data_IF_680442676240
#
_entry.id   IF_680442676240
#
_cell.length_a   1.000
_cell.length_b   1.000
_cell.length_c   1.000
_cell.angle_alpha   90.00
_cell.angle_beta   90.00
_cell.angle_gamma   90.00
#
_symmetry.space_group_name_H-M   'P 1'
#
loop_
_entity.id
_entity.type
_entity.pdbx_description
1 polymer ?
#
# COMPACT_ATOMS: atom_id res chain seq x y z
N UNK A 1 9.38 -24.00 64.84
CA UNK A 1 10.70 -24.48 64.66
C UNK A 1 11.51 -23.16 63.68
N UNK A 2 12.71 -22.93 64.51
CA UNK A 2 13.25 -21.42 63.62
C UNK A 2 13.94 -21.61 62.43
N UNK A 3 14.58 -20.64 61.78
CA UNK A 3 15.95 -21.27 60.89
C UNK A 3 16.65 -20.51 60.78
N UNK A 4 17.90 -21.13 61.15
CA UNK A 4 19.27 -20.33 60.74
C UNK A 4 20.00 -19.21 59.99
N UNK A 5 20.29 -18.05 60.63
CA UNK A 5 21.10 -17.38 59.67
C UNK A 5 22.21 -17.20 59.70
N UNK A 6 22.89 -17.39 58.43
CA UNK A 6 24.01 -17.39 58.33
C UNK A 6 24.24 -15.87 58.15
N UNK A 7 25.16 -15.46 58.87
CA UNK A 7 26.14 -14.02 58.44
C UNK A 7 27.35 -14.29 57.53
N UNK A 8 27.86 -13.23 56.66
CA UNK A 8 29.12 -13.19 56.02
C UNK A 8 29.65 -11.92 56.26
N UNK A 9 31.17 -12.55 57.37
CA UNK A 9 32.28 -11.70 57.45
C UNK A 9 32.74 -11.14 56.51
N UNK A 10 32.68 -10.18 55.77
CA UNK A 10 34.21 -9.51 54.98
C UNK A 10 35.28 -9.11 54.96
N UNK A 11 36.39 -9.91 54.42
CA UNK A 11 37.36 -9.73 54.03
C UNK A 11 37.82 -8.56 52.82
N UNK A 12 38.24 -7.47 52.95
CA UNK A 12 38.62 -6.94 51.96
C UNK A 12 40.34 -6.71 52.22
N UNK A 13 40.82 -7.61 50.79
CA UNK A 13 42.19 -7.74 50.58
C UNK A 13 42.75 -6.58 49.93
N UNK A 14 42.69 -5.57 49.64
CA UNK A 14 43.74 -4.59 48.46
C UNK A 14 44.68 -4.95 48.02
N UNK A 15 45.45 -5.77 47.12
CA UNK A 15 46.73 -6.04 46.32
C UNK A 15 46.73 -5.18 45.08
N UNK A 16 47.78 -4.53 45.68
CA UNK A 16 48.84 -3.93 44.13
C UNK A 16 48.58 -4.09 42.78
N UNK A 17 48.18 -5.37 42.45
CA UNK A 17 47.93 -6.16 41.34
C UNK A 17 46.83 -6.01 40.08
N UNK A 18 45.78 -5.03 41.11
CA UNK A 18 44.66 -4.57 40.34
C UNK A 18 44.61 -3.82 38.79
N UNK A 19 45.49 -3.14 38.62
CA UNK A 19 45.25 -2.29 37.59
C UNK A 19 46.03 -2.56 36.05
N UNK A 20 46.88 -3.63 36.30
CA UNK A 20 47.19 -4.24 35.12
C UNK A 20 46.45 -5.08 34.14
N UNK A 21 45.59 -5.88 35.22
CA UNK A 21 44.48 -6.54 34.60
C UNK A 21 43.93 -6.07 34.22
N UNK A 22 42.71 -4.79 34.42
CA UNK A 22 41.94 -4.37 33.98
C UNK A 22 41.81 -3.25 32.89
N UNK A 23 43.14 -2.93 32.17
CA UNK A 23 43.63 -2.22 31.58
C UNK A 23 43.79 -3.67 30.66
N UNK A 24 44.18 -4.29 30.62
CA UNK A 24 44.43 -6.06 29.47
C UNK A 24 42.92 -6.30 29.14
N UNK A 25 42.48 -6.80 30.34
CA UNK A 25 40.99 -7.14 29.94
C UNK A 25 40.27 -6.05 28.72
N UNK A 26 40.15 -4.64 29.04
CA UNK A 26 39.50 -4.02 28.65
C UNK A 26 40.01 -3.22 26.92
N UNK A 27 41.51 -3.19 26.79
CA UNK A 27 42.26 -3.71 25.59
C UNK A 27 41.55 -4.81 24.63
N UNK A 28 41.81 -5.87 25.40
CA UNK A 28 41.23 -7.01 24.86
C UNK A 28 39.79 -7.05 24.39
N UNK A 29 38.64 -6.50 25.84
CA UNK A 29 37.38 -6.38 24.77
C UNK A 29 37.32 -5.19 23.52
N UNK A 30 37.82 -4.34 23.65
CA UNK A 30 38.16 -3.39 22.91
C UNK A 30 38.12 -3.78 21.42
N UNK A 31 39.67 -4.67 21.43
CA UNK A 31 39.97 -5.44 20.31
C UNK A 31 39.08 -6.46 19.30
N UNK A 32 38.35 -7.28 20.45
CA UNK A 32 37.32 -8.16 19.83
C UNK A 32 35.88 -7.38 19.55
N UNK A 33 35.35 -6.11 20.26
CA UNK A 33 34.27 -5.20 19.44
C UNK A 33 35.20 -4.70 18.03
N UNK A 34 36.39 -4.35 17.76
CA UNK A 34 36.82 -4.06 16.64
C UNK A 34 36.75 -5.18 15.64
N UNK A 35 36.87 -6.01 15.97
CA UNK A 35 37.20 -7.55 14.97
C UNK A 35 35.81 -7.64 14.96
N UNK A 36 34.99 -8.01 15.74
CA UNK A 36 33.17 -8.03 15.49
C UNK A 36 32.66 -7.20 14.80
N UNK A 37 33.39 -5.64 14.57
CA UNK A 37 33.21 -4.82 13.68
C UNK A 37 33.13 -4.76 12.61
N UNK A 38 34.66 -4.98 12.55
CA UNK A 38 35.48 -5.28 11.17
C UNK A 38 34.74 -6.34 10.48
N UNK A 39 34.58 -7.25 11.53
CA UNK A 39 33.84 -8.45 10.36
C UNK A 39 32.74 -8.57 9.97
N UNK A 40 31.65 -7.47 10.83
CA UNK A 40 30.72 -7.31 10.75
C UNK A 40 30.26 -6.10 9.63
N UNK A 41 31.18 -5.39 9.33
CA UNK A 41 31.20 -4.44 8.07
C UNK A 41 31.92 -5.52 6.62
N UNK A 42 33.11 -6.18 6.61
CA UNK A 42 33.15 -7.24 5.76
C UNK A 42 32.47 -7.65 5.52
N UNK A 43 31.49 -8.45 5.96
CA UNK A 43 30.15 -9.23 5.51
C UNK A 43 29.01 -8.23 4.71
N UNK A 44 29.25 -7.07 5.04
CA UNK A 44 28.22 -6.18 4.03
C UNK A 44 28.59 -5.62 2.99
N UNK A 45 29.81 -6.05 2.47
CA UNK A 45 30.59 -5.36 1.40
C UNK A 45 30.74 -6.51 0.26
N UNK A 46 30.11 -7.64 0.39
CA UNK A 46 30.41 -8.60 -0.60
C UNK A 46 29.11 -9.38 -1.11
N UNK A 47 28.15 -9.00 -0.75
CA UNK A 47 27.23 -9.90 -1.00
C UNK A 47 26.55 -8.35 -2.62
N UNK A 48 26.64 -8.95 -4.16
CA UNK A 48 25.61 -8.11 -4.91
C UNK A 48 24.06 -7.94 -4.57
N UNK A 49 23.86 -7.35 -5.71
CA UNK A 49 22.01 -6.93 -5.44
C UNK A 49 21.48 -8.37 -5.65
N UNK A 50 20.22 -8.10 -4.61
CA UNK A 50 19.60 -9.76 -4.50
C UNK A 50 18.02 -9.35 -4.81
N UNK A 51 17.99 -10.10 -5.67
CA UNK A 51 16.28 -10.15 -5.91
C UNK A 51 15.69 -10.94 -5.57
N UNK A 52 14.36 -10.71 -4.71
CA UNK A 52 13.37 -11.10 -4.52
C UNK A 52 12.24 -11.02 -5.11
N UNK A 53 11.35 -12.00 -5.59
CA UNK A 53 10.36 -11.96 -6.14
C UNK A 53 8.66 -12.66 -5.47
N UNK A 54 7.82 -11.64 -5.11
CA UNK A 54 6.67 -12.01 -4.30
C UNK A 54 5.56 -12.64 -5.88
N UNK A 55 5.15 -13.68 -5.63
CA UNK A 55 4.54 -13.95 -7.27
C UNK A 55 3.07 -14.78 -6.74
N UNK A 56 2.25 -13.85 -6.84
CA UNK A 56 0.81 -15.04 -7.62
C UNK A 56 0.14 -16.22 -8.56
N UNK A 57 1.09 -17.44 -7.84
CA UNK A 57 1.19 -18.46 -8.85
C UNK A 57 -0.56 -18.64 -9.23
N UNK A 58 -1.49 -17.84 -9.24
CA UNK A 58 -3.12 -18.32 -10.01
C UNK A 58 -3.31 -17.30 -11.22
N UNK A 59 -2.07 -16.35 -11.23
CA UNK A 59 -2.20 -14.77 -11.89
C UNK A 59 -0.87 -15.28 -12.87
N UNK A 60 -0.14 -16.06 -12.96
CA UNK A 60 1.10 -16.08 -13.71
C UNK A 60 1.43 -17.18 -14.48
N UNK A 61 1.67 -17.74 -15.61
CA UNK A 61 2.41 -18.69 -15.63
C UNK A 61 3.80 -18.78 -15.02
N UNK A 62 4.26 -19.76 -14.22
CA UNK A 62 5.09 -19.87 -13.23
C UNK A 62 6.17 -20.08 -14.15
N UNK A 63 6.13 -21.25 -15.36
CA UNK A 63 7.30 -21.62 -16.09
C UNK A 63 7.85 -20.80 -16.88
N UNK A 64 7.15 -19.79 -17.82
CA UNK A 64 7.64 -19.06 -18.93
C UNK A 64 8.08 -17.83 -17.66
N UNK A 65 7.28 -17.29 -16.64
CA UNK A 65 7.37 -16.27 -15.81
C UNK A 65 9.43 -16.37 -14.99
N UNK A 66 9.56 -17.90 -14.70
CA UNK A 66 10.57 -18.07 -14.29
C UNK A 66 11.72 -17.56 -14.88
N UNK A 67 11.96 -18.51 -16.13
CA UNK A 67 12.60 -17.98 -17.70
C UNK A 67 12.86 -16.56 -18.00
N UNK A 68 11.77 -16.16 -17.80
CA UNK A 68 11.56 -14.65 -18.55
C UNK A 68 11.98 -13.61 -17.25
N UNK A 69 12.07 -13.81 -16.04
CA UNK A 69 12.72 -13.28 -14.66
C UNK A 69 14.01 -13.43 -14.65
N UNK A 70 14.30 -15.07 -14.81
CA UNK A 70 15.86 -15.66 -14.40
C UNK A 70 17.08 -14.81 -15.20
N UNK A 71 16.20 -14.81 -16.73
CA UNK A 71 17.35 -14.38 -17.97
C UNK A 71 17.49 -12.76 -17.83
N UNK A 72 16.49 -12.29 -17.21
CA UNK A 72 16.18 -10.37 -17.18
C UNK A 72 17.26 -10.38 -15.92
N UNK A 73 16.99 -11.28 -14.84
CA UNK A 73 18.07 -11.17 -13.74
C UNK A 73 19.47 -10.99 -13.95
N UNK A 74 19.85 -12.33 -14.29
CA UNK A 74 21.41 -12.63 -15.08
C UNK A 74 21.72 -11.12 -15.82
N UNK A 75 21.43 -10.94 -16.89
CA UNK A 75 21.17 -9.61 -18.01
C UNK A 75 21.55 -8.56 -17.03
N UNK A 76 20.78 -8.23 -15.89
CA UNK A 76 21.00 -7.04 -14.83
C UNK A 76 21.89 -7.19 -13.62
N UNK A 77 22.25 -8.51 -13.85
CA UNK A 77 23.39 -8.74 -12.39
C UNK A 77 22.60 -9.23 -11.44
N UNK A 78 21.59 -9.31 -11.22
CA UNK A 78 21.09 -10.10 -9.82
C UNK A 78 21.54 -10.99 -9.65
N UNK A 79 22.12 -12.27 -10.45
CA UNK A 79 21.72 -13.14 -10.05
C UNK A 79 20.51 -14.52 -10.00
N UNK A 80 20.74 -15.28 -9.58
CA UNK A 80 19.33 -16.26 -9.40
C UNK A 80 18.36 -15.68 -8.28
N UNK A 81 16.83 -15.01 -8.82
CA UNK A 81 15.90 -14.50 -7.75
C UNK A 81 15.46 -15.60 -6.64
N UNK A 82 15.20 -14.96 -5.72
CA UNK A 82 14.61 -15.93 -4.49
C UNK A 82 12.93 -15.47 -4.98
N UNK A 83 12.53 -16.73 -5.08
CA UNK A 83 11.34 -16.77 -5.26
C UNK A 83 10.58 -17.33 -3.82
N UNK A 84 9.03 -16.15 -3.54
CA UNK A 84 8.13 -16.22 -2.81
C UNK A 84 6.84 -16.18 -3.01
N UNK A 85 6.24 -17.25 -2.89
CA UNK A 85 4.69 -17.40 -3.68
C UNK A 85 3.50 -17.08 -2.55
N UNK A 86 2.50 -16.57 -3.08
CA UNK A 86 1.63 -16.11 -2.13
C UNK A 86 0.75 -17.66 -2.45
N UNK A 87 -0.40 -17.16 -1.33
CA UNK A 87 -1.30 -17.55 -0.72
C UNK A 87 -2.66 -16.95 -0.53
N UNK A 88 -3.85 -17.54 -0.97
CA UNK A 88 -4.78 -16.71 -0.45
C UNK A 88 -4.94 -16.35 0.91
N UNK A 89 -4.48 -16.72 1.83
CA UNK A 89 -4.34 -16.16 3.45
C UNK A 89 -3.00 -15.60 3.62
N UNK A 90 -1.86 -15.36 2.64
CA UNK A 90 -1.03 -14.43 2.51
C UNK A 90 -0.75 -13.94 1.65
N UNK A 91 -1.23 -12.93 1.26
CA UNK A 91 -1.32 -12.36 -0.05
C UNK A 91 0.06 -11.68 -0.51
N UNK A 92 0.98 -11.27 0.41
CA UNK A 92 2.69 -10.90 0.14
C UNK A 92 3.19 -10.43 0.90
N UNK A 93 2.63 -10.15 2.40
CA UNK A 93 2.95 -9.11 3.08
C UNK A 93 4.15 -10.01 3.62
N UNK A 94 3.80 -11.15 4.48
CA UNK A 94 5.07 -11.74 4.72
C UNK A 94 5.65 -12.29 4.02
N UNK A 95 5.46 -12.66 2.80
CA UNK A 95 6.82 -12.88 2.23
C UNK A 95 7.29 -12.17 1.53
N UNK A 96 6.80 -10.86 1.46
CA UNK A 96 7.96 -9.22 1.53
C UNK A 96 8.78 -9.05 2.43
N UNK A 97 8.04 -9.41 3.52
CA UNK A 97 9.25 -9.08 5.17
C UNK A 97 10.32 -10.40 5.13
N UNK A 98 9.88 -11.54 4.91
CA UNK A 98 10.84 -12.18 4.67
C UNK A 98 11.78 -12.58 3.60
N UNK A 99 11.74 -11.81 2.52
CA UNK A 99 12.38 -11.61 1.49
C UNK A 99 13.20 -10.15 2.05
N UNK A 100 13.07 -9.00 2.85
CA UNK A 100 13.54 -8.29 3.08
C UNK A 100 14.97 -9.07 4.31
N UNK A 101 14.17 -9.76 5.22
CA UNK A 101 15.25 -10.10 5.98
C UNK A 101 16.36 -11.32 6.14
N UNK A 102 16.01 -11.75 4.98
CA UNK A 102 16.48 -12.55 3.76
C UNK A 102 17.85 -11.51 3.12
N UNK A 103 17.70 -10.32 3.33
CA UNK A 103 18.57 -9.38 2.67
C UNK A 103 18.26 -8.92 1.34
N UNK A 104 17.10 -9.11 1.03
CA UNK A 104 16.88 -8.61 -0.84
C UNK A 104 16.90 -7.54 -0.36
N UNK A 105 17.36 -6.79 -1.71
CA UNK A 105 18.07 -5.42 -2.15
C UNK A 105 17.14 -4.74 -2.98
N UNK A 106 15.82 -5.63 -3.57
CA UNK A 106 14.72 -5.17 -4.50
C UNK A 106 14.02 -6.57 -4.41
N UNK A 107 12.41 -6.15 -4.29
CA UNK A 107 11.48 -7.04 -4.17
C UNK A 107 10.43 -6.32 -5.17
N UNK A 108 10.00 -7.68 -6.35
CA UNK A 108 9.31 -7.53 -7.40
C UNK A 108 7.91 -8.16 -6.85
N UNK A 109 6.77 -7.47 -6.98
CA UNK A 109 5.42 -7.96 -6.76
C UNK A 109 4.73 -8.17 -8.01
N UNK A 110 4.69 -9.55 -8.42
CA UNK A 110 4.30 -10.11 -9.61
C UNK A 110 3.14 -10.74 -9.46
N UNK A 111 1.69 -10.07 -9.50
CA UNK A 111 0.62 -10.11 -9.44
C UNK A 111 -0.35 -9.51 -9.52
N UNK A 112 -1.11 -9.02 -8.86
CA UNK A 112 -2.37 -8.12 -9.19
C UNK A 112 -2.63 -6.90 -8.12
N UNK A 113 -3.61 -5.65 -7.98
CA UNK A 113 -3.39 -5.23 -7.31
C UNK A 113 -3.62 -5.56 -5.43
N UNK A 114 -4.18 -6.52 -5.10
CA UNK A 114 -4.01 -7.00 -3.55
C UNK A 114 -2.57 -7.61 -3.29
N UNK A 115 -2.08 -8.61 -4.62
CA UNK A 115 -0.21 -8.72 -4.52
C UNK A 115 0.59 -7.55 -4.21
N UNK A 116 0.55 -6.73 -4.97
CA UNK A 116 0.95 -5.36 -4.82
C UNK A 116 1.21 -4.53 -3.69
N UNK A 117 -0.63 -3.99 -3.37
CA UNK A 117 -0.63 -3.36 -1.65
C UNK A 117 -0.14 -4.56 -0.72
N UNK A 118 -0.11 -5.59 -0.53
CA UNK A 118 0.44 -6.09 0.46
C UNK A 118 1.80 -6.20 0.56
N UNK A 119 2.35 -6.39 -0.57
CA UNK A 119 3.73 -6.26 -0.84
C UNK A 119 4.44 -5.15 -0.76
N UNK A 120 3.46 -3.84 -0.60
CA UNK A 120 4.09 -2.29 -0.89
C UNK A 120 3.63 -2.10 1.02
N UNK A 121 2.59 -2.33 1.54
CA UNK A 121 2.44 -2.17 2.66
C UNK A 121 3.71 -2.60 3.31
N UNK A 122 4.64 -3.65 3.21
CA UNK A 122 5.83 -4.45 3.81
C UNK A 122 7.07 -3.72 3.66
N UNK A 123 7.19 -3.06 2.38
CA UNK A 123 8.09 -2.33 2.30
C UNK A 123 8.32 -0.99 2.87
N UNK A 124 6.86 -0.23 2.88
CA UNK A 124 6.51 1.28 3.53
C UNK A 124 7.15 1.37 4.64
N UNK A 125 8.70 3.00 4.72
CA UNK A 125 9.39 2.43 5.14
C UNK A 125 10.47 2.15 5.44
N UNK A 126 11.13 1.32 4.41
CA UNK A 126 11.64 0.56 4.14
C UNK A 126 12.75 1.31 3.17
N UNK A 127 13.83 0.67 2.71
CA UNK A 127 14.76 1.53 2.07
C UNK A 127 15.08 0.36 0.88
N UNK A 128 14.33 -0.49 0.81
CA UNK A 128 14.08 -1.28 -0.36
C UNK A 128 13.24 -1.20 -1.20
N UNK A 129 13.45 -0.84 -2.47
CA UNK A 129 12.46 -0.59 -3.75
C UNK A 129 11.77 -1.83 -4.03
N UNK A 130 10.46 -1.51 -4.81
CA UNK A 130 9.18 -2.02 -5.20
C UNK A 130 9.54 -2.17 -6.60
N UNK A 131 9.62 -3.36 -7.48
CA UNK A 131 9.45 -3.62 -8.35
C UNK A 131 8.02 -3.89 -8.99
N UNK A 132 7.31 -3.91 -10.10
CA UNK A 132 5.73 -4.21 -9.96
C UNK A 132 5.99 -4.99 -11.41
N UNK A 133 5.76 -6.09 -11.55
CA UNK A 133 5.24 -6.85 -12.63
C UNK A 133 3.67 -6.92 -12.76
N UNK A 134 2.87 -6.62 -13.30
CA UNK A 134 1.30 -6.75 -13.54
C UNK A 134 0.70 -7.79 -13.94
N UNK A 135 -0.31 -8.60 -13.11
CA UNK A 135 -0.81 -9.92 -13.24
C UNK A 135 -2.05 -9.34 -13.67
N UNK A 136 -2.33 -8.71 -12.80
CA UNK A 136 -4.09 -8.38 -12.72
C UNK A 136 -4.90 -7.79 -13.26
N UNK A 137 -5.91 -7.77 -13.52
CA UNK A 137 -7.06 -6.99 -14.46
C UNK A 137 -6.94 -5.42 -14.08
N UNK A 138 -6.86 -4.99 -12.88
CA UNK A 138 -6.97 -3.72 -12.90
C UNK A 138 -5.86 -2.60 -12.41
N UNK A 139 -4.66 -3.03 -12.21
CA UNK A 139 -3.26 -2.78 -11.98
C UNK A 139 -3.22 -1.15 -11.72
N UNK A 140 -3.34 -0.92 -10.57
CA UNK A 140 -4.12 0.50 -10.39
C UNK A 140 -2.86 1.51 -10.35
N UNK A 141 -2.44 0.37 -9.47
CA UNK A 141 -0.48 1.66 -9.25
C UNK A 141 0.57 1.87 -10.57
N UNK A 142 0.64 0.54 -10.92
CA UNK A 142 1.10 0.12 -12.12
C UNK A 142 0.88 1.01 -13.68
N UNK A 143 -0.43 1.55 -13.48
CA UNK A 143 -1.40 2.67 -14.55
C UNK A 143 -1.08 3.69 -14.36
N UNK A 144 -0.93 4.09 -12.51
CA UNK A 144 -0.51 5.65 -12.35
C UNK A 144 1.00 5.92 -12.29
N UNK A 145 1.83 5.04 -12.31
CA UNK A 145 3.56 5.20 -12.40
C UNK A 145 3.83 4.94 -14.18
N UNK A 146 2.39 4.65 -14.80
CA UNK A 146 2.90 4.56 -16.26
C UNK A 146 3.91 3.23 -16.16
N UNK A 147 4.20 2.07 -15.62
CA UNK A 147 4.65 0.52 -16.01
C UNK A 147 3.51 -0.15 -17.05
N UNK A 148 3.99 -0.82 -17.76
CA UNK A 148 3.83 -1.63 -19.10
C UNK A 148 2.35 -2.50 -18.49
N UNK A 149 0.86 -2.58 -18.95
CA UNK A 149 0.53 -3.31 -18.09
C UNK A 149 0.00 -4.80 -19.27
N UNK A 150 1.44 -5.11 -19.82
CA UNK A 150 1.79 -6.05 -20.94
C UNK A 150 3.20 -6.52 -21.14
N UNK A 151 3.06 -7.84 -21.36
CA UNK A 151 4.81 -8.04 -21.73
C UNK A 151 5.45 -8.45 -20.33
N UNK A 152 6.02 -9.10 -19.83
CA UNK A 152 6.48 -9.67 -18.45
C UNK A 152 8.19 -8.67 -18.72
N UNK A 153 8.74 -8.97 -19.79
CA UNK A 153 10.06 -8.68 -20.00
C UNK A 153 10.12 -7.00 -19.76
N UNK A 154 9.39 -6.02 -20.24
CA UNK A 154 9.26 -5.00 -20.20
C UNK A 154 8.64 -4.12 -18.66
N UNK A 155 8.04 -4.98 -18.62
CA UNK A 155 8.31 -4.79 -16.53
C UNK A 155 9.17 -4.85 -15.36
N UNK A 156 9.99 -6.14 -16.27
CA UNK A 156 11.09 -6.77 -15.61
C UNK A 156 11.94 -6.13 -15.98
N UNK A 157 12.35 -5.57 -16.65
CA UNK A 157 13.47 -4.23 -17.46
C UNK A 157 13.42 -2.99 -16.72
N UNK A 158 12.33 -2.81 -16.32
CA UNK A 158 11.79 -1.35 -15.31
C UNK A 158 11.97 -1.68 -14.12
N UNK A 159 11.37 -3.13 -13.22
CA UNK A 159 12.34 -3.50 -12.30
C UNK A 159 13.11 -3.47 -11.55
N UNK A 160 14.35 -3.88 -12.61
CA UNK A 160 15.47 -4.19 -12.65
C UNK A 160 16.15 -3.23 -12.43
N UNK A 161 16.16 -2.61 -14.09
CA UNK A 161 17.12 -1.09 -14.11
C UNK A 161 16.51 0.22 -14.18
N UNK A 162 15.28 0.23 -14.15
CA UNK A 162 14.39 1.75 -13.77
C UNK A 162 14.78 2.74 -12.57
N UNK A 163 14.79 3.76 -12.57
CA UNK A 163 15.02 4.59 -11.70
C UNK A 163 13.98 4.59 -10.32
N UNK A 164 14.61 5.06 -9.11
CA UNK A 164 13.87 5.16 -8.06
C UNK A 164 13.20 6.42 -7.80
N UNK A 165 11.92 6.14 -7.83
CA UNK A 165 10.71 7.37 -7.36
C UNK A 165 10.22 6.68 -5.84
N UNK A 166 10.06 7.75 -4.95
CA UNK A 166 9.49 7.67 -3.71
C UNK A 166 8.28 7.96 -4.13
N UNK A 167 7.20 7.65 -3.17
CA UNK A 167 5.89 8.04 -3.49
C UNK A 167 5.27 7.74 -2.21
N UNK A 168 3.82 8.37 -2.19
CA UNK A 168 3.26 8.51 -0.76
C UNK A 168 2.68 7.23 -0.72
N UNK A 169 2.06 6.79 0.60
CA UNK A 169 0.93 5.88 0.54
C UNK A 169 0.04 6.65 1.58
N UNK A 170 -1.24 5.88 1.84
CA UNK A 170 -2.43 5.68 2.30
C UNK A 170 -2.52 5.33 3.58
N UNK A 171 -2.37 5.13 4.98
CA UNK A 171 -2.49 4.62 6.01
C UNK A 171 -4.18 4.87 6.47
N UNK A 172 -4.91 3.75 6.62
CA UNK A 172 -6.09 3.44 6.96
C UNK A 172 -6.55 2.68 8.29
N UNK A 173 -7.37 3.26 9.48
CA UNK A 173 -7.96 2.33 10.04
C UNK A 173 -9.34 2.69 10.22
N UNK A 174 -9.90 1.39 10.21
CA UNK A 174 -11.33 1.80 10.15
C UNK A 174 -11.99 1.18 11.11
N UNK A 175 -13.08 1.34 12.20
CA UNK A 175 -13.89 1.04 13.02
C UNK A 175 -15.48 0.95 13.14
N UNK A 176 -15.94 -0.28 13.19
CA UNK A 176 -17.55 -0.48 13.33
C UNK A 176 -17.75 -0.55 14.38
N UNK A 177 -18.71 0.25 15.03
CA UNK A 177 -19.78 0.55 16.46
C UNK A 177 -20.26 -0.35 16.72
N UNK A 178 -19.92 -0.78 18.02
CA UNK A 178 -20.35 -2.56 18.34
C UNK A 178 -19.87 -3.93 18.09
N UNK A 179 -18.46 -3.64 17.09
CA UNK A 179 -18.15 -4.68 16.78
C UNK A 179 -16.98 -4.57 16.43
N UNK A 180 -16.26 -3.13 17.12
CA UNK A 180 -14.54 -3.02 17.14
C UNK A 180 -13.93 -3.08 15.73
N UNK A 181 -12.68 -2.96 15.58
CA UNK A 181 -11.63 -2.81 14.70
C UNK A 181 -12.42 -3.79 13.45
N UNK A 182 -12.53 -2.91 12.22
CA UNK A 182 -12.28 -2.94 11.10
C UNK A 182 -10.97 -3.87 10.26
N UNK A 183 -10.26 -2.69 10.41
CA UNK A 183 -9.06 -2.74 9.73
C UNK A 183 -8.04 -1.70 10.53
N UNK A 184 -7.02 -2.09 10.77
CA UNK A 184 -6.19 -1.46 11.96
C UNK A 184 -4.76 -0.87 10.75
N UNK A 185 -4.50 0.71 10.41
CA UNK A 185 -3.33 0.47 9.93
C UNK A 185 -2.70 -0.02 8.77
N UNK A 186 -3.89 0.11 7.91
CA UNK A 186 -3.81 -0.79 6.58
C UNK A 186 -2.92 -0.11 5.44
N UNK A 187 -2.46 -0.32 4.57
CA UNK A 187 -1.81 0.72 3.25
C UNK A 187 -3.05 0.33 2.14
N UNK A 188 -3.19 1.40 1.89
CA UNK A 188 -3.93 1.78 -0.15
C UNK A 188 -2.68 2.62 -0.57
N UNK A 189 -2.72 2.52 -1.91
CA UNK A 189 -1.84 2.98 -2.80
C UNK A 189 -2.11 3.79 -3.75
N UNK A 190 -3.47 3.53 -4.03
CA UNK A 190 -4.31 4.50 -5.13
C UNK A 190 -6.15 4.75 -4.23
N UNK A 191 -6.92 3.98 -3.63
CA UNK A 191 -8.18 4.42 -3.05
C UNK A 191 -8.44 3.80 -2.19
N UNK A 192 -9.09 4.61 -1.28
CA UNK A 192 -9.62 3.98 -0.25
C UNK A 192 -11.15 4.79 -0.31
N UNK A 193 -12.58 4.05 -0.05
CA UNK A 193 -13.99 4.29 -0.11
C UNK A 193 -14.88 4.13 0.87
N UNK A 194 -15.73 4.85 1.09
CA UNK A 194 -16.80 4.66 1.83
C UNK A 194 -18.15 4.77 1.12
N UNK A 195 -19.39 3.26 1.17
CA UNK A 195 -20.51 3.78 0.52
C UNK A 195 -20.28 3.32 -0.94
N UNK A 196 -19.78 2.22 -1.51
CA UNK A 196 -19.72 1.53 -1.97
C UNK A 196 -20.61 0.41 -2.46
N UNK A 197 -21.74 0.14 -3.22
CA UNK A 197 -23.26 -0.42 -2.81
C UNK A 197 -22.90 -1.87 -2.72
N UNK A 198 -23.30 -2.12 -1.59
CA UNK A 198 -23.06 -3.80 -1.21
C UNK A 198 -24.16 -4.87 -2.59
N UNK A 199 -25.27 -4.25 -3.32
CA UNK A 199 -25.84 -4.73 -4.36
C UNK A 199 -25.18 -5.14 -5.40
N UNK A 200 -23.73 -4.42 -5.34
CA UNK A 200 -22.34 -4.83 -6.56
C UNK A 200 -21.76 -6.15 -6.27
N UNK A 201 -21.59 -6.55 -4.84
CA UNK A 201 -20.88 -7.42 -4.16
C UNK A 201 -21.77 -8.74 -4.40
N UNK A 202 -22.93 -8.68 -3.92
CA UNK A 202 -23.57 -9.94 -3.17
C UNK A 202 -24.61 -10.60 -4.26
N UNK A 203 -24.61 -9.85 -5.77
CA UNK A 203 -25.59 -10.23 -7.03
C UNK A 203 -24.14 -10.92 -8.31
N UNK A 204 -23.44 -10.48 -8.24
CA UNK A 204 -21.92 -10.65 -9.46
C UNK A 204 -21.43 -11.95 -8.93
N UNK A 205 -22.31 -12.76 -10.08
CA UNK A 205 -21.07 -14.14 -10.35
C UNK A 205 -19.94 -14.02 -10.37
N UNK A 206 -18.71 -14.80 -9.67
CA UNK A 206 -17.67 -14.67 -9.50
C UNK A 206 -16.57 -14.85 -11.04
N UNK A 207 -17.35 -16.33 -12.04
CA UNK A 207 -17.12 -15.79 -12.97
C UNK A 207 -16.75 -14.55 -14.13
N UNK A 208 -18.18 -13.83 -13.95
CA UNK A 208 -18.36 -12.84 -14.53
C UNK A 208 -17.23 -11.64 -14.00
N UNK A 209 -17.07 -11.25 -12.68
CA UNK A 209 -16.05 -10.60 -12.54
C UNK A 209 -14.66 -10.95 -12.73
N UNK A 210 -14.47 -12.12 -13.16
CA UNK A 210 -13.20 -12.54 -13.57
C UNK A 210 -13.04 -11.93 -15.16
N UNK A 211 -14.31 -12.32 -15.87
CA UNK A 211 -14.24 -11.69 -17.57
C UNK A 211 -14.03 -10.06 -17.83
N UNK A 212 -14.71 -9.75 -17.13
CA UNK A 212 -14.96 -8.36 -17.31
C UNK A 212 -13.96 -7.30 -16.34
N UNK A 213 -13.36 -7.98 -15.65
CA UNK A 213 -12.12 -7.09 -14.60
C UNK A 213 -12.90 -5.79 -13.65
N UNK A 214 -11.87 -5.83 -13.10
CA UNK A 214 -12.07 -4.41 -11.96
C UNK A 214 -12.77 -2.91 -12.57
N UNK A 215 -12.20 -2.65 -13.42
CA UNK A 215 -12.71 -1.52 -14.05
C UNK A 215 -14.07 -1.46 -14.37
N UNK A 216 -14.74 -2.43 -15.11
CA UNK A 216 -15.81 -2.43 -15.31
C UNK A 216 -16.86 -2.37 -14.14
N UNK A 217 -16.74 -3.38 -13.63
CA UNK A 217 -17.18 -3.34 -12.48
C UNK A 217 -16.89 -2.49 -11.43
N UNK A 218 -16.42 -1.30 -11.48
CA UNK A 218 -16.11 -0.11 -10.83
C UNK A 218 -17.27 0.61 -11.49
N UNK A 219 -16.75 0.93 -12.67
CA UNK A 219 -18.45 1.23 -13.40
C UNK A 219 -19.52 1.33 -13.41
N UNK A 220 -19.59 -0.01 -13.75
CA UNK A 220 -21.24 -0.99 -13.19
C UNK A 220 -21.46 -0.14 -11.50
N UNK A 221 -20.75 -0.23 -10.58
CA UNK A 221 -20.36 0.77 -9.50
C UNK A 221 -21.22 1.37 -9.18
N UNK A 222 -20.12 3.02 -9.61
CA UNK A 222 -20.33 3.74 -9.79
C UNK A 222 -22.01 4.34 -11.10
N UNK A 223 -22.25 3.41 -11.81
CA UNK A 223 -23.77 3.85 -12.55
C UNK A 223 -25.09 2.92 -11.52
N UNK A 224 -24.72 2.14 -10.79
CA UNK A 224 -25.69 1.65 -9.95
C UNK A 224 -25.72 2.00 -8.22
N UNK A 225 -25.32 3.08 -8.09
CA UNK A 225 -25.18 4.25 -7.00
C UNK A 225 -27.29 4.32 -6.36
N UNK A 226 -27.59 3.43 -6.46
CA UNK A 226 -29.28 3.39 -6.10
C UNK A 226 -29.70 3.16 -4.57
N UNK A 227 -28.14 3.06 -3.56
CA UNK A 227 -28.34 2.73 -2.21
C UNK A 227 -28.57 3.83 -1.60
N UNK A 228 -28.78 3.73 -0.16
CA UNK A 228 -29.13 5.25 0.31
C UNK A 228 -27.99 6.06 0.67
N UNK A 229 -28.29 7.07 0.69
CA UNK A 229 -27.23 8.41 1.02
C UNK A 229 -26.33 7.89 2.65
N UNK A 230 -25.22 8.03 2.72
CA UNK A 230 -24.76 8.33 3.46
C UNK A 230 -24.44 9.70 4.45
N UNK A 231 -25.14 9.60 5.32
CA UNK A 231 -24.94 10.94 6.14
C UNK A 231 -23.50 10.58 7.39
N UNK A 232 -22.85 12.12 6.96
CA UNK A 232 -21.50 11.78 7.69
C UNK A 232 -21.12 13.32 7.81
N UNK A 233 -19.91 12.81 8.83
CA UNK A 233 -19.10 13.84 9.46
C UNK A 233 -17.72 14.27 8.70
N UNK A 234 -17.33 14.82 7.93
CA UNK A 234 -15.93 14.49 7.47
C UNK A 234 -14.82 15.05 7.49
N UNK A 235 -13.95 15.17 8.19
CA UNK A 235 -12.47 16.08 8.84
C UNK A 235 -11.76 15.74 7.82
N UNK A 236 -11.26 16.79 7.23
CA UNK A 236 -9.92 16.95 6.56
C UNK A 236 -9.07 18.12 7.19
N UNK A 237 -7.61 17.60 7.43
CA UNK A 237 -7.19 18.37 8.67
C UNK A 237 -7.52 19.11 9.42
N UNK A 238 -7.77 19.95 9.77
CA UNK A 238 -8.88 20.96 10.78
C UNK A 238 -9.97 21.52 10.06
N UNK A 239 -10.31 21.08 9.37
CA UNK A 239 -11.92 21.78 8.79
C UNK A 239 -13.00 20.08 8.75
N UNK A 240 -14.03 20.45 9.31
CA UNK A 240 -14.56 19.54 9.36
C UNK A 240 -16.02 19.79 8.68
N UNK A 241 -16.89 19.04 8.21
CA UNK A 241 -18.05 19.18 7.70
C UNK A 241 -19.35 18.27 7.62
N UNK A 242 -20.36 18.72 7.90
CA UNK A 242 -21.63 17.73 8.13
C UNK A 242 -21.73 17.16 6.88
N UNK A 243 -22.40 16.00 5.70
CA UNK A 243 -22.60 16.18 4.48
C UNK A 243 -23.48 15.02 4.17
N UNK A 244 -24.11 14.73 2.99
CA UNK A 244 -25.12 13.89 2.90
C UNK A 244 -24.20 13.28 1.62
N UNK A 245 -23.79 12.07 1.15
CA UNK A 245 -23.27 11.58 0.10
C UNK A 245 -23.31 10.19 -0.35
N UNK A 246 -23.58 10.07 -1.82
CA UNK A 246 -23.47 8.37 -2.08
C UNK A 246 -22.58 7.18 -1.64
N UNK A 247 -20.82 8.23 -2.10
CA UNK A 247 -19.46 7.82 -1.73
C UNK A 247 -18.99 8.72 -1.19
N UNK A 248 -17.75 8.38 -0.34
CA UNK A 248 -17.07 9.75 0.24
C UNK A 248 -15.59 8.51 0.06
N UNK A 249 -15.14 9.53 -0.93
CA UNK A 249 -13.06 8.35 -1.56
C UNK A 249 -12.28 9.44 -0.75
N UNK A 250 -11.03 8.48 -0.69
CA UNK A 250 -10.00 9.28 0.05
C UNK A 250 -9.01 8.62 -1.05
N UNK A 251 -8.65 9.37 -1.94
CA UNK A 251 -7.11 8.91 -2.68
C UNK A 251 -5.91 9.42 -3.01
N UNK A 252 -4.92 8.52 -3.46
CA UNK A 252 -3.39 8.91 -3.42
C UNK A 252 -2.81 9.26 -4.98
N UNK A 253 -4.11 8.52 -5.60
CA UNK A 253 -3.55 8.33 -7.33
C UNK A 253 -5.33 8.79 -7.58
N UNK A 254 -5.22 10.24 -8.91
CA UNK A 254 -5.80 10.33 -9.63
C UNK A 254 -6.38 9.32 -11.11
N UNK A 255 -5.98 8.50 -11.41
CA UNK A 255 -5.92 7.79 -12.62
C UNK A 255 -6.48 6.42 -12.12
N UNK A 256 -7.98 6.28 -12.60
CA UNK A 256 -8.95 4.84 -12.50
C UNK A 256 -8.25 4.30 -13.82
N UNK A 257 -9.00 3.02 -13.97
CA UNK A 257 -9.17 2.66 -15.43
C UNK A 257 -9.88 3.12 -16.36
N UNK A 258 -9.59 2.75 -17.36
CA UNK A 258 -10.19 3.61 -18.77
C UNK A 258 -10.27 5.04 -19.09
N UNK A 259 -8.76 5.69 -17.87
CA UNK A 259 -8.67 6.45 -18.31
C UNK A 259 -9.26 7.74 -17.50
N UNK A 260 -10.29 6.88 -16.96
CA UNK A 260 -11.08 8.48 -16.06
C UNK A 260 -10.26 8.90 -15.03
N UNK A 261 -10.28 10.25 -14.44
CA UNK A 261 -9.42 10.78 -13.60
C UNK A 261 -10.75 11.13 -12.67
N UNK A 262 -11.15 10.66 -11.80
CA UNK A 262 -11.62 10.77 -10.36
C UNK A 262 -11.47 12.25 -9.54
N UNK A 263 -9.73 11.41 -9.42
CA UNK A 263 -9.55 12.77 -8.57
C UNK A 263 -8.18 13.77 -9.68
N UNK A 264 -8.38 14.40 -10.15
CA UNK A 264 -8.02 15.28 -11.56
C UNK A 264 -6.88 15.64 -11.21
N UNK A 265 -6.53 16.56 -9.58
CA UNK A 265 -5.26 17.42 -9.06
C UNK A 265 -4.16 15.63 -8.40
N UNK A 266 -4.73 14.70 -7.51
CA UNK A 266 -4.04 13.78 -6.93
C UNK A 266 -3.04 13.94 -7.53
N UNK A 267 -1.85 13.84 -6.72
CA UNK A 267 -0.44 13.58 -6.77
C UNK A 267 0.03 12.56 -6.19
N UNK A 268 0.71 11.37 -6.42
CA UNK A 268 1.70 10.08 -5.94
C UNK A 268 2.55 10.55 -4.96
N UNK A 269 2.81 11.64 -4.97
CA UNK A 269 4.41 12.36 -4.06
C UNK A 269 4.30 13.47 -3.61
N UNK A 270 3.38 14.53 -3.46
CA UNK A 270 2.80 15.82 -2.93
C UNK A 270 2.90 15.76 -1.26
N UNK A 271 2.58 14.66 -0.95
CA UNK A 271 2.62 14.66 0.46
C UNK A 271 1.08 15.11 1.44
N UNK A 272 0.19 14.52 0.08
CA UNK A 272 -1.45 14.80 0.23
C UNK A 272 -2.24 13.53 0.00
N UNK A 273 -3.83 13.84 0.71
CA UNK A 273 -4.59 12.76 0.02
C UNK A 273 -5.60 13.85 -0.53
N UNK A 274 -6.27 13.39 -1.74
CA UNK A 274 -7.31 13.96 -2.23
C UNK A 274 -8.56 13.21 -1.65
N UNK A 275 -10.16 14.00 -1.14
CA UNK A 275 -11.15 13.87 -0.91
C UNK A 275 -11.95 13.96 -1.63
N UNK A 276 -12.80 12.89 -2.43
CA UNK A 276 -14.25 13.32 -3.07
C UNK A 276 -15.12 13.21 -2.53
N UNK A 277 -16.15 13.71 -2.53
CA UNK A 277 -17.29 13.12 -2.24
C UNK A 277 -18.58 13.29 -3.10
N UNK A 278 -19.09 11.91 -3.71
CA UNK A 278 -20.02 11.98 -4.69
C UNK A 278 -21.24 11.92 -4.04
N UNK A 279 -22.27 12.95 -4.52
CA UNK A 279 -23.43 13.35 -4.96
C UNK A 279 -24.27 13.10 -5.91
N UNK A 280 -24.64 12.06 -6.15
CA UNK A 280 -25.58 11.99 -7.95
C UNK A 280 -26.83 11.86 -7.57
N UNK A 281 -27.40 13.21 -7.83
CA UNK A 281 -29.47 13.14 -7.76
C UNK A 281 -29.76 13.02 -8.78
N UNK A 282 -30.88 12.43 -9.10
CA UNK A 282 -31.77 12.25 -10.72
C UNK A 282 -31.17 10.95 -11.49
N UNK A 283 -30.60 10.07 -11.07
CA UNK A 283 -30.89 8.56 -11.65
C UNK A 283 -29.71 8.68 -13.04
N UNK A 284 -30.09 8.33 -14.01
CA UNK A 284 -29.21 8.48 -15.36
C UNK A 284 -28.47 9.89 -15.84
N UNK A 285 -29.39 11.25 -15.84
CA UNK A 285 -29.40 12.44 -15.67
C UNK A 285 -28.22 13.05 -15.04
N UNK A 286 -28.14 12.64 -13.76
CA UNK A 286 -27.25 12.98 -12.76
C UNK A 286 -25.93 12.29 -13.51
N UNK A 287 -25.92 11.02 -13.58
CA UNK A 287 -24.87 10.37 -13.84
C UNK A 287 -24.05 11.07 -15.42
N UNK A 288 -24.63 11.15 -16.54
CA UNK A 288 -24.48 12.43 -17.47
C UNK A 288 -23.79 13.19 -17.30
N UNK A 289 -23.93 13.93 -16.28
CA UNK A 289 -23.58 15.37 -15.90
C UNK A 289 -22.51 15.17 -15.05
N UNK A 290 -21.86 14.54 -14.27
CA UNK A 290 -20.99 13.81 -13.61
C UNK A 290 -19.60 13.04 -14.81
N UNK A 291 -20.34 12.42 -15.38
CA UNK A 291 -19.79 11.86 -16.92
C UNK A 291 -19.22 12.43 -17.67
N UNK A 292 -19.62 13.95 -17.91
CA UNK A 292 -19.28 15.11 -18.48
C UNK A 292 -18.43 16.23 -18.45
N UNK A 293 -18.74 15.71 -16.50
CA UNK A 293 -17.88 16.81 -15.76
C UNK A 293 -16.34 16.29 -15.34
N UNK A 294 -16.33 14.75 -15.39
CA UNK A 294 -14.73 14.35 -15.38
C UNK A 294 -14.19 13.90 -16.46
N UNK A 295 -15.02 13.98 -17.78
CA UNK A 295 -14.65 13.67 -19.05
C UNK A 295 -13.81 15.38 -19.61
N UNK A 296 -14.55 16.52 -19.15
CA UNK A 296 -14.53 17.79 -19.80
C UNK A 296 -12.93 18.32 -18.57
N UNK A 297 -12.81 17.56 -17.41
CA UNK A 297 -11.76 18.17 -16.45
C UNK A 297 -10.64 17.33 -16.95
N UNK A 298 -10.52 16.49 -17.75
CA UNK A 298 -9.59 15.39 -18.91
C UNK A 298 -8.98 16.56 -19.86
N UNK A 299 -9.65 17.56 -20.25
CA UNK A 299 -9.37 19.11 -21.49
C UNK A 299 -9.20 20.20 -20.50
N UNK A 300 -8.87 20.31 -19.11
CA UNK A 300 -8.43 21.36 -18.63
C UNK A 300 -9.62 22.25 -18.06
N UNK A 301 -10.91 21.74 -17.89
CA UNK A 301 -12.07 22.68 -17.96
C UNK A 301 -12.18 22.74 -16.31
N UNK A 302 -11.53 23.18 -15.36
CA UNK A 302 -11.89 23.30 -13.92
C UNK A 302 -13.41 23.79 -13.31
N UNK A 303 -13.63 25.05 -14.16
CA UNK A 303 -15.41 25.41 -13.69
C UNK A 303 -16.22 25.00 -14.80
N UNK A 304 -17.19 24.22 -14.88
CA UNK A 304 -18.51 24.02 -15.47
C UNK A 304 -19.87 24.91 -14.30
N UNK A 305 -21.00 25.43 -14.80
CA UNK A 305 -22.01 25.86 -14.08
C UNK A 305 -22.44 25.12 -13.46
N UNK A 306 -22.70 24.37 -12.14
CA UNK A 306 -23.00 23.17 -11.88
C UNK A 306 -25.06 23.41 -12.10
N UNK A 307 -24.77 22.40 -13.45
CA UNK A 307 -26.42 21.85 -13.27
C UNK A 307 -26.69 20.91 -12.35
N UNK A 308 -27.58 21.10 -11.21
CA UNK A 308 -27.08 20.61 -9.79
C UNK A 308 -28.30 19.26 -9.64
N UNK A 309 -27.27 18.33 -10.32
CA UNK A 309 -28.30 17.14 -10.53
C UNK A 309 -26.66 15.98 -10.09
N UNK A 310 -25.46 16.10 -10.08
CA UNK A 310 -24.38 15.19 -9.44
C UNK A 310 -23.27 16.52 -8.64
N UNK A 311 -23.06 16.63 -7.52
CA UNK A 311 -22.28 17.44 -6.51
C UNK A 311 -20.83 16.17 -6.64
N UNK A 312 -19.64 16.76 -7.28
CA UNK A 312 -18.65 16.58 -7.01
C UNK A 312 -17.84 17.21 -6.13
N UNK A 313 -17.87 17.43 -5.02
CA UNK A 313 -16.84 18.28 -3.78
C UNK A 313 -15.78 17.45 -3.61
N UNK A 314 -14.66 18.38 -3.66
CA UNK A 314 -13.26 17.99 -3.68
C UNK A 314 -12.62 19.12 -2.33
N UNK A 315 -11.59 17.64 -1.60
CA UNK A 315 -10.76 18.21 -0.62
C UNK A 315 -9.28 18.00 -0.62
N UNK A 316 -8.44 18.51 -0.25
CA UNK A 316 -6.94 18.14 0.15
C UNK A 316 -6.94 17.91 1.79
N UNK A 317 -5.93 16.86 2.27
CA UNK A 317 -5.18 17.60 3.19
C UNK A 317 -4.42 15.78 3.74
N UNK A 318 -3.48 16.04 4.85
CA UNK A 318 -2.89 15.12 5.04
C UNK A 318 -3.29 14.10 6.23
N UNK A 319 -4.69 14.25 6.77
CA UNK A 319 -5.56 13.85 7.86
C UNK A 319 -6.87 13.69 7.15
N UNK A 320 -7.54 12.45 7.46
CA UNK A 320 -8.97 12.59 6.72
C UNK A 320 -9.57 12.04 7.76
N UNK A 321 -10.70 12.09 8.14
CA UNK A 321 -11.38 11.21 9.86
C UNK A 321 -12.75 11.29 8.79
N UNK A 322 -13.82 10.18 9.32
CA UNK A 322 -15.10 10.18 8.56
C UNK A 322 -15.46 9.69 9.83
N UNK A 323 -16.84 9.70 10.00
CA UNK A 323 -18.02 9.64 10.99
C UNK A 323 -19.05 9.49 10.01
N UNK A 324 -19.58 8.27 9.89
CA UNK A 324 -21.17 7.97 9.19
C UNK A 324 -21.90 7.74 10.08
N UNK A 325 -23.05 7.93 9.84
CA UNK A 325 -24.59 7.65 10.38
C UNK A 325 -24.48 6.24 9.47
N UNK A 326 -24.73 5.08 10.50
CA UNK A 326 -24.84 3.55 10.39
C UNK A 326 -23.40 3.41 9.97
N UNK A 327 -23.03 1.80 9.08
CA UNK A 327 -22.25 1.40 8.67
C UNK A 327 -21.62 1.14 7.18
N UNK A 328 -21.76 2.10 6.34
CA UNK A 328 -21.42 1.93 5.14
C UNK A 328 -20.16 1.02 4.66
N UNK A 329 -19.96 0.00 3.71
CA UNK A 329 -19.12 -0.98 3.13
C UNK A 329 -18.30 0.30 2.91
N UNK A 330 -16.61 -0.21 3.18
CA UNK A 330 -15.35 0.09 3.12
C UNK A 330 -15.03 -0.43 1.88
N UNK A 331 -14.39 -0.18 1.15
CA UNK A 331 -13.59 -0.90 0.37
C UNK A 331 -12.22 -0.16 0.09
N UNK A 332 -10.64 -0.77 -0.35
CA UNK A 332 -9.36 -0.14 -0.08
C UNK A 332 -9.12 -0.86 -1.94
N UNK A 333 -8.22 -0.72 -2.61
CA UNK A 333 -8.03 -0.84 -3.80
C UNK A 333 -8.53 -1.30 -4.82
N UNK A 334 -9.96 -1.31 -4.00
CA UNK A 334 -11.16 -1.87 -4.95
C UNK A 334 -11.53 -3.01 -4.41
N UNK A 335 -10.64 -3.86 -3.05
CA UNK A 335 -11.27 -4.70 -2.37
C UNK A 335 -11.86 -4.77 -1.07
N UNK A 336 -13.48 -5.11 -1.11
CA UNK A 336 -14.33 -4.79 -0.07
C UNK A 336 -13.88 -5.60 1.42
N UNK A 337 -13.81 -4.83 2.28
CA UNK A 337 -13.31 -4.96 3.82
C UNK A 337 -14.24 -5.91 4.70
N UNK A 338 -15.38 -4.34 4.60
CA UNK A 338 -16.31 -4.61 5.61
C UNK A 338 -17.33 -3.57 5.73
N UNK A 339 -18.09 -3.18 6.64
CA UNK A 339 -18.85 -2.09 6.59
C UNK A 339 -17.97 -1.20 8.18
N UNK A 340 -18.06 0.01 8.17
CA UNK A 340 -17.22 1.18 9.00
C UNK A 340 -17.96 1.73 9.03
N UNK A 341 -18.46 2.35 10.17
CA UNK A 341 -18.81 3.74 10.64
C UNK A 341 -17.84 4.57 11.30
N UNK A 342 -16.25 4.25 11.46
CA UNK A 342 -15.43 5.37 11.46
C UNK A 342 -14.44 5.10 10.86
N UNK A 343 -13.79 5.77 9.61
CA UNK A 343 -12.71 5.85 9.04
C UNK A 343 -11.60 7.14 9.30
N UNK A 344 -10.55 6.60 9.95
CA UNK A 344 -9.25 7.41 10.06
C UNK A 344 -8.23 7.10 9.04
N UNK A 345 -7.59 8.40 8.19
CA UNK A 345 -6.65 8.20 7.04
C UNK A 345 -5.93 9.12 7.37
N UNK A 346 -4.66 8.75 6.84
CA UNK A 346 -3.47 9.88 6.84
C UNK A 346 -2.49 9.36 5.75
N UNK A 347 -1.80 10.28 5.53
CA UNK A 347 -0.58 10.01 4.19
C UNK A 347 0.45 9.46 5.28
N UNK A 348 1.35 8.66 4.31
CA UNK A 348 2.50 8.65 4.64
C UNK A 348 3.87 9.12 3.82
N UNK A 349 3.99 10.38 3.87
CA UNK A 349 4.67 11.20 2.56
C UNK A 349 6.13 10.12 2.21
N UNK A 350 5.99 9.52 1.10
CA UNK A 350 7.73 9.04 0.31
C UNK A 350 7.94 7.91 1.22
N UNK A 351 6.67 7.06 1.87
CA UNK A 351 6.94 6.14 2.30
C UNK A 351 7.62 5.03 1.48
N UNK A 352 7.15 4.85 0.13
CA UNK A 352 7.59 3.73 -0.46
C UNK A 352 8.19 4.15 -1.71
N UNK A 353 9.76 3.21 -1.86
CA UNK A 353 10.69 3.79 -3.27
C UNK A 353 9.97 2.27 -4.27
N UNK A 354 9.64 3.13 -5.20
CA UNK A 354 8.97 2.18 -6.35
C UNK A 354 10.15 2.59 -7.68
N UNK A 355 10.29 1.35 -8.53
CA UNK A 355 10.75 1.51 -9.57
C UNK A 355 9.98 1.96 -10.96
N UNK A 356 10.62 2.48 -11.65
CA UNK A 356 9.52 3.60 -12.79
C UNK A 356 10.62 3.33 -13.53
N UNK A 357 10.21 4.29 -15.01
CA UNK A 357 10.95 4.50 -16.53
C UNK A 357 11.97 5.23 -16.15
#
# INVERSE_FOLDING_TARGET
MQPETWTAIGGVVVGAGGVGTAIGMHRALRRTRRELTLTRKGHRQAAGPRLAIVVNPIKVDMETFRQVAGAAAEEHGYGEPTWWLTERSSPGAAQATAAIDAGATLVVAAGGDGTVRAVAGALAGTRVPLGIVPAGTGNLLARNLGIPLTGVPAAMRIALDGRDRRVDVGRITALHRGHGTVVEDEVFLVIAGLGFDAVMVSDTDPEWKARVGWPAYFMSGMQNLKGPRIKASVAVDDFARSLSARSIMVGNCGRLPAGLRLLPDARIDDGLLDVAMVDVRAGLVGWASLATQVGLQGFGVKHLPTFAMGRLVHDQGRRVHIVADGAPLLQIDGELIGEASEVSVRVAPRALTVRVR
#
